data_IF_750350210705
#
_entry.id   IF_750350210705
#
_cell.length_a   1.000
_cell.length_b   1.000
_cell.length_c   1.000
_cell.angle_alpha   90.00
_cell.angle_beta   90.00
_cell.angle_gamma   90.00
#
_symmetry.space_group_name_H-M   'P 1'
#
loop_
_entity.id
_entity.type
_entity.pdbx_description
1 polymer ?
#
# COMPACT_ATOMS: atom_id res chain seq x y z
N UNK A 1 2.67 7.01 -20.47
CA UNK A 1 4.00 7.14 -20.83
C UNK A 1 4.12 8.49 -21.07
N UNK A 2 5.34 8.83 -20.46
CA UNK A 2 6.15 9.91 -20.39
C UNK A 2 7.51 10.13 -21.32
N UNK A 3 7.88 10.75 -22.03
CA UNK A 3 9.04 10.92 -22.84
C UNK A 3 9.31 12.20 -23.13
N UNK A 4 11.10 12.45 -23.62
CA UNK A 4 11.20 13.57 -23.87
C UNK A 4 11.02 14.06 -25.30
N UNK A 5 10.45 15.29 -25.68
CA UNK A 5 10.16 16.19 -26.90
C UNK A 5 10.80 16.80 -27.08
N UNK A 6 11.92 17.94 -26.18
CA UNK A 6 12.66 18.33 -26.40
C UNK A 6 14.35 18.74 -25.27
N UNK A 7 14.94 19.70 -25.50
CA UNK A 7 15.64 19.80 -24.00
C UNK A 7 15.24 20.49 -23.01
N UNK A 8 13.80 20.93 -23.03
CA UNK A 8 13.30 21.63 -21.92
C UNK A 8 11.88 20.82 -21.59
N UNK A 9 11.20 20.05 -22.62
CA UNK A 9 9.65 19.92 -22.92
C UNK A 9 9.84 17.97 -22.50
N UNK A 10 8.79 17.16 -22.10
CA UNK A 10 8.16 16.02 -21.70
C UNK A 10 7.03 15.81 -22.73
N UNK A 11 6.77 15.03 -23.42
CA UNK A 11 5.35 14.52 -23.77
C UNK A 11 4.86 13.52 -22.83
N UNK A 12 3.45 14.04 -22.24
CA UNK A 12 2.65 12.69 -21.81
C UNK A 12 1.61 12.30 -22.27
N UNK A 13 1.88 11.43 -22.45
CA UNK A 13 0.36 10.49 -23.69
C UNK A 13 -0.66 10.60 -22.29
N UNK A 14 -2.04 10.65 -22.67
CA UNK A 14 -3.04 10.47 -22.25
C UNK A 14 -4.28 10.00 -22.91
N UNK A 15 -5.10 9.15 -22.48
CA UNK A 15 -6.19 8.85 -23.72
C UNK A 15 -7.17 9.65 -23.41
N UNK A 16 -7.58 10.88 -23.75
CA UNK A 16 -8.23 11.68 -24.56
C UNK A 16 -8.55 11.83 -26.02
N UNK A 17 -10.11 12.45 -25.98
CA UNK A 17 -10.16 12.99 -27.38
C UNK A 17 -9.50 14.03 -28.05
N UNK A 18 -9.24 14.75 -26.93
CA UNK A 18 -8.98 16.11 -27.43
C UNK A 18 -6.97 16.67 -26.33
N UNK A 19 -6.22 16.75 -27.32
CA UNK A 19 -5.26 17.25 -26.61
C UNK A 19 -4.95 18.60 -25.84
N UNK A 20 -4.21 18.85 -24.73
CA UNK A 20 -4.10 20.11 -24.34
C UNK A 20 -2.60 20.25 -23.87
N UNK A 21 -2.14 21.35 -24.01
CA UNK A 21 -0.74 22.04 -24.00
C UNK A 21 -0.97 22.11 -21.99
N UNK A 22 0.76 22.13 -21.62
CA UNK A 22 0.54 22.76 -20.02
C UNK A 22 1.38 23.99 -19.55
N UNK A 23 1.14 24.74 -20.86
CA UNK A 23 1.43 26.33 -20.94
C UNK A 23 1.38 26.95 -20.26
N UNK A 24 1.88 28.01 -19.35
CA UNK A 24 1.48 28.94 -17.93
C UNK A 24 0.42 29.91 -18.27
N UNK A 25 -0.59 29.52 -17.92
CA UNK A 25 -1.71 30.77 -18.20
C UNK A 25 -1.37 31.91 -17.52
N UNK A 26 -1.25 33.17 -18.22
CA UNK A 26 -1.22 34.44 -17.58
C UNK A 26 -2.42 34.85 -16.92
N UNK A 27 -2.58 35.26 -15.88
CA UNK A 27 -3.50 35.68 -14.97
C UNK A 27 -3.45 36.92 -14.62
N UNK A 28 -2.50 37.79 -15.02
CA UNK A 28 -1.51 39.43 -14.90
C UNK A 28 -0.79 39.37 -15.59
N UNK A 29 -0.50 40.81 -15.76
CA UNK A 29 0.46 41.64 -16.62
C UNK A 29 2.40 40.67 -15.45
N UNK A 30 2.40 40.62 -14.50
CA UNK A 30 3.02 40.04 -13.33
C UNK A 30 2.92 38.67 -13.00
N UNK A 31 1.68 37.84 -13.07
CA UNK A 31 1.29 36.68 -12.50
C UNK A 31 0.83 35.65 -14.12
N UNK A 32 1.40 34.45 -13.43
CA UNK A 32 1.03 33.32 -14.58
C UNK A 32 0.92 32.75 -13.43
N UNK A 33 0.18 31.78 -13.97
CA UNK A 33 -0.28 30.07 -13.64
C UNK A 33 0.40 29.16 -13.70
N UNK A 34 1.61 28.66 -13.17
CA UNK A 34 1.59 26.92 -13.78
C UNK A 34 0.51 26.41 -13.88
N UNK A 35 0.65 25.04 -14.76
CA UNK A 35 -0.15 23.96 -14.77
C UNK A 35 0.86 22.44 -14.35
N UNK A 36 0.29 22.03 -13.68
CA UNK A 36 0.52 20.96 -12.85
C UNK A 36 -0.34 19.63 -13.23
N UNK A 37 0.54 18.60 -13.93
CA UNK A 37 -0.27 16.61 -13.18
C UNK A 37 0.46 16.31 -12.82
N UNK A 38 -0.57 16.07 -12.00
CA UNK A 38 -0.46 15.04 -10.93
C UNK A 38 -0.97 13.62 -11.33
N UNK A 39 -0.54 12.21 -10.70
CA UNK A 39 -1.22 11.03 -10.39
C UNK A 39 -2.33 10.88 -9.25
N UNK A 40 -2.80 10.38 -9.59
CA UNK A 40 -4.45 10.03 -8.56
C UNK A 40 -4.55 8.78 -8.35
N UNK A 41 -5.12 8.62 -7.00
CA UNK A 41 -5.67 7.16 -6.98
C UNK A 41 -6.62 7.17 -7.76
N UNK A 42 -6.94 5.61 -8.58
CA UNK A 42 -7.88 4.92 -9.04
C UNK A 42 -9.39 5.47 -8.63
N UNK A 43 -10.11 5.52 -9.36
CA UNK A 43 -11.83 5.81 -8.92
C UNK A 43 -11.99 4.70 -8.12
N UNK A 44 -12.16 4.83 -6.98
CA UNK A 44 -13.05 3.39 -6.22
C UNK A 44 -14.51 2.78 -6.81
N UNK A 45 -14.82 1.80 -7.16
CA UNK A 45 -15.92 0.89 -8.09
C UNK A 45 -15.81 0.43 -9.74
N UNK A 46 -14.55 0.50 -10.02
CA UNK A 46 -14.26 0.86 -11.26
C UNK A 46 -14.26 -1.38 -11.59
N UNK A 47 -14.36 -1.74 -10.12
CA UNK A 47 -14.23 -3.49 -10.59
C UNK A 47 -15.52 -3.67 -10.87
N UNK A 48 -16.60 -2.43 -10.40
CA UNK A 48 -18.36 -2.91 -10.69
C UNK A 48 -18.81 -3.54 -12.55
N UNK A 49 -17.78 -3.09 -12.63
CA UNK A 49 -17.77 -3.59 -14.42
C UNK A 49 -17.12 -5.10 -15.16
N UNK A 50 -16.46 -5.79 -13.66
CA UNK A 50 -16.36 -7.28 -13.98
C UNK A 50 -17.66 -7.91 -14.12
N UNK A 51 -16.92 -8.75 -15.75
CA UNK A 51 -18.58 -9.38 -15.51
C UNK A 51 -19.40 -10.51 -14.91
N UNK A 52 -19.93 -10.35 -14.72
CA UNK A 52 -20.63 -11.20 -13.51
C UNK A 52 -20.69 -10.74 -12.14
N UNK A 53 -19.97 -10.31 -11.84
CA UNK A 53 -18.53 -9.23 -10.27
C UNK A 53 -18.31 -10.90 -9.88
N UNK A 54 -17.55 -11.54 -11.27
CA UNK A 54 -16.50 -12.44 -10.03
C UNK A 54 -15.24 -11.92 -9.43
N UNK A 55 -14.29 -12.79 -9.49
CA UNK A 55 -12.98 -12.08 -9.19
C UNK A 55 -12.14 -11.73 -10.39
N UNK A 56 -11.52 -10.71 -10.46
CA UNK A 56 -10.49 -10.20 -11.63
C UNK A 56 -10.84 -8.37 -11.60
N UNK A 57 -10.45 -8.14 -12.72
CA UNK A 57 -9.92 -6.58 -13.56
C UNK A 57 -10.96 -6.54 -14.05
N UNK A 58 -11.64 -5.69 -14.34
CA UNK A 58 -12.68 -4.96 -15.46
C UNK A 58 -12.01 -5.26 -17.06
N UNK A 59 -10.45 -4.35 -17.12
CA UNK A 59 -9.99 -4.48 -18.48
C UNK A 59 -9.01 -5.59 -18.78
N UNK A 60 -7.76 -6.21 -17.40
CA UNK A 60 -6.93 -6.80 -17.27
C UNK A 60 -6.46 -7.38 -16.36
N UNK A 61 -6.54 -9.09 -16.32
CA UNK A 61 -5.67 -9.55 -14.86
C UNK A 61 -4.22 -9.25 -14.85
N UNK A 62 -3.51 -9.27 -16.10
CA UNK A 62 -2.17 -9.50 -16.22
C UNK A 62 -1.19 -8.29 -16.88
N UNK A 63 -1.77 -7.09 -16.86
CA UNK A 63 -0.56 -5.68 -16.86
C UNK A 63 -0.24 -5.21 -15.92
N UNK A 64 -1.13 -5.46 -14.69
CA UNK A 64 -0.32 -5.25 -13.56
C UNK A 64 -0.66 -3.12 -13.33
N UNK A 65 -1.58 -2.62 -13.85
CA UNK A 65 -2.25 -0.99 -13.83
C UNK A 65 -3.59 -0.82 -13.30
N UNK A 66 -4.24 -2.11 -13.65
CA UNK A 66 -5.91 -1.69 -12.90
C UNK A 66 -6.06 -2.65 -11.96
N UNK A 67 -7.12 -1.55 -11.08
CA UNK A 67 -7.51 -2.26 -9.72
C UNK A 67 -8.15 -3.69 -10.29
N UNK A 68 -8.01 -4.84 -9.20
CA UNK A 68 -9.16 -6.35 -9.09
C UNK A 68 -10.16 -6.05 -8.21
N UNK A 69 -10.78 -7.22 -8.03
CA UNK A 69 -11.51 -7.47 -6.93
C UNK A 69 -11.37 -8.73 -6.61
N UNK A 70 -11.42 -9.50 -5.54
CA UNK A 70 -11.32 -10.40 -5.04
C UNK A 70 -12.06 -10.92 -3.72
N UNK A 71 -13.60 -11.89 -3.79
CA UNK A 71 -14.56 -11.92 -3.16
C UNK A 71 -15.32 -10.70 -2.62
N UNK A 72 -15.60 -9.58 -3.63
CA UNK A 72 -16.02 -8.30 -3.60
C UNK A 72 -15.86 -7.63 -2.94
N UNK A 73 -14.25 -7.17 -2.87
CA UNK A 73 -13.52 -6.28 -2.38
C UNK A 73 -12.38 -5.78 -3.41
N UNK A 74 -12.53 -4.41 -3.49
CA UNK A 74 -11.36 -3.99 -4.69
C UNK A 74 -10.21 -3.52 -4.20
N UNK A 75 -8.92 -3.76 -4.69
CA UNK A 75 -7.78 -3.63 -4.35
C UNK A 75 -6.78 -2.50 -5.92
N UNK A 76 -5.92 -2.47 -5.35
CA UNK A 76 -4.71 -1.90 -6.23
C UNK A 76 -5.04 -0.75 -6.85
N UNK A 77 -6.02 0.26 -5.85
CA UNK A 77 -6.39 1.54 -6.07
C UNK A 77 -4.89 2.51 -6.10
N UNK A 78 -4.06 2.17 -6.11
CA UNK A 78 -2.69 3.26 -6.32
C UNK A 78 -2.46 3.61 -4.40
N UNK A 79 -3.30 3.27 -3.56
CA UNK A 79 -3.09 3.01 -2.16
C UNK A 79 -2.50 2.48 -0.96
N UNK A 80 -2.12 2.77 -0.15
CA UNK A 80 -1.93 1.75 0.59
C UNK A 80 -3.68 0.93 1.51
N UNK A 81 -3.98 0.34 1.65
CA UNK A 81 -5.06 0.01 2.18
C UNK A 81 -4.93 -0.18 3.74
N UNK A 82 -5.61 0.38 4.65
CA UNK A 82 -5.47 0.30 6.33
C UNK A 82 -6.45 -0.73 6.60
N UNK A 83 -5.95 -2.08 6.94
CA UNK A 83 -6.60 -3.16 7.81
C UNK A 83 -6.99 -2.85 8.72
N UNK A 84 -7.87 -2.50 8.93
CA UNK A 84 -8.44 -1.61 10.41
C UNK A 84 -8.40 -2.12 11.60
N UNK A 85 -9.00 -3.78 11.48
CA UNK A 85 -8.69 -4.67 12.72
C UNK A 85 -7.39 -4.88 13.26
N UNK A 86 -6.28 -5.18 11.71
CA UNK A 86 -4.99 -5.00 12.27
C UNK A 86 -3.86 -4.26 12.74
N UNK A 87 -3.12 -4.55 13.71
CA UNK A 87 -2.30 -3.30 14.34
C UNK A 87 -0.64 -4.19 14.26
N UNK A 88 0.44 -3.99 13.75
CA UNK A 88 1.52 -4.45 14.28
C UNK A 88 1.95 -3.49 15.29
N UNK A 89 2.92 -4.27 16.45
CA UNK A 89 3.49 -4.10 17.34
C UNK A 89 5.04 -4.57 18.07
N UNK A 90 6.06 -3.30 17.62
CA UNK A 90 7.20 -3.33 16.96
C UNK A 90 7.99 -4.15 18.67
N UNK A 91 8.68 -4.86 18.30
CA UNK A 91 9.66 -5.44 19.01
C UNK A 91 11.23 -4.87 19.31
N UNK A 92 12.06 -4.99 20.28
CA UNK A 92 13.30 -4.62 20.30
C UNK A 92 14.57 -5.19 19.77
N UNK A 93 14.20 -6.41 18.79
CA UNK A 93 15.00 -6.76 17.71
C UNK A 93 14.78 -6.44 16.28
N UNK A 94 13.75 -5.24 16.00
CA UNK A 94 13.50 -5.25 14.98
C UNK A 94 12.27 -5.68 14.62
N UNK A 95 11.57 -7.29 14.95
CA UNK A 95 10.45 -8.10 14.91
C UNK A 95 9.19 -6.84 15.01
N UNK A 96 7.95 -7.29 14.45
CA UNK A 96 7.01 -7.15 14.50
C UNK A 96 5.57 -7.84 14.75
N UNK A 97 5.34 -7.97 16.52
CA UNK A 97 4.11 -8.87 16.05
C UNK A 97 2.67 -8.20 15.59
N UNK A 98 2.15 -9.48 15.04
CA UNK A 98 0.47 -8.88 14.68
C UNK A 98 -0.52 -9.12 15.41
N UNK A 99 -1.19 -8.03 15.60
CA UNK A 99 -2.28 -8.37 16.07
C UNK A 99 -3.59 -8.24 16.21
N UNK A 100 -4.65 -8.58 16.17
CA UNK A 100 -5.95 -8.47 15.29
C UNK A 100 -6.97 -8.24 16.61
N UNK A 101 -7.70 -7.23 16.24
CA UNK A 101 -9.22 -7.05 17.13
C UNK A 101 -9.85 -8.03 16.59
N UNK A 102 -10.66 -8.95 17.99
CA UNK A 102 -11.65 -9.57 17.48
C UNK A 102 -13.04 -9.02 17.31
N UNK A 103 -13.65 -9.78 16.23
CA UNK A 103 -15.37 -8.74 15.99
C UNK A 103 -15.84 -9.02 17.28
N UNK A 104 -16.08 -7.71 17.11
CA UNK A 104 -16.84 -6.75 17.90
C UNK A 104 -16.01 -5.86 19.26
N UNK A 105 -14.93 -6.13 18.98
CA UNK A 105 -14.16 -5.18 20.28
C UNK A 105 -14.13 -3.94 19.75
N UNK A 106 -14.19 -3.03 20.79
CA UNK A 106 -13.95 -1.68 20.31
C UNK A 106 -12.28 -1.26 19.88
N UNK A 107 -12.52 -0.49 19.00
CA UNK A 107 -10.59 -0.51 18.44
C UNK A 107 -10.57 0.57 19.56
N UNK A 108 -9.07 0.37 19.89
CA UNK A 108 -8.08 0.93 20.68
C UNK A 108 -6.60 1.79 19.94
N UNK A 109 -5.76 2.81 20.47
CA UNK A 109 -4.63 3.19 20.34
C UNK A 109 -3.92 3.39 21.02
N UNK A 110 -4.18 2.97 22.10
CA UNK A 110 -3.48 2.43 23.16
C UNK A 110 -3.01 0.94 23.73
N UNK A 111 -1.78 1.39 23.39
CA UNK A 111 -0.21 0.59 23.36
C UNK A 111 -0.76 -1.18 23.87
N UNK A 112 -0.97 -0.60 25.36
CA UNK A 112 -1.39 -1.38 26.50
C UNK A 112 -2.33 -2.22 26.42
N UNK A 113 -3.71 -1.36 25.69
CA UNK A 113 -5.39 -2.25 25.48
C UNK A 113 -5.21 -3.10 24.71
N UNK A 114 -4.26 -2.97 23.63
CA UNK A 114 -3.97 -3.59 21.70
C UNK A 114 -3.00 -4.79 22.31
N UNK A 115 -1.95 -4.42 23.05
CA UNK A 115 -1.63 -6.20 23.79
C UNK A 115 -1.87 -6.69 24.62
N UNK A 116 -3.18 -6.37 25.12
CA UNK A 116 -4.01 -7.17 26.53
C UNK A 116 -5.04 -7.84 25.89
N UNK A 117 -5.70 -7.26 24.91
CA UNK A 117 -7.10 -7.27 23.92
C UNK A 117 -7.39 -8.37 22.76
N UNK A 118 -6.08 -7.65 21.95
CA UNK A 118 -5.87 -8.31 20.73
C UNK A 118 -5.40 -9.84 20.75
N UNK A 119 -5.93 -10.44 19.38
CA UNK A 119 -5.35 -11.73 19.33
C UNK A 119 -3.84 -11.78 18.45
N UNK A 120 -2.85 -11.92 19.35
CA UNK A 120 -1.63 -11.96 18.54
C UNK A 120 -1.56 -13.12 17.32
N UNK A 121 -1.68 -12.86 15.97
CA UNK A 121 -1.59 -13.75 15.24
C UNK A 121 -0.44 -14.36 14.46
N UNK A 122 0.90 -13.61 14.99
CA UNK A 122 1.78 -14.09 14.75
C UNK A 122 3.36 -12.89 14.55
N UNK A 123 4.77 -13.24 13.91
CA UNK A 123 5.51 -12.11 13.80
C UNK A 123 6.34 -12.34 12.69
N UNK A 124 6.28 -10.82 11.99
CA UNK A 124 7.04 -10.05 11.07
C UNK A 124 8.02 -10.60 11.55
N UNK A 125 9.21 -11.41 11.32
CA UNK A 125 10.94 -11.38 11.26
C UNK A 125 11.67 -9.83 10.96
N UNK A 126 12.68 -9.37 11.94
CA UNK A 126 13.40 -8.56 11.29
C UNK A 126 14.03 -8.60 10.14
N UNK A 127 15.19 -8.06 9.64
CA UNK A 127 15.91 -8.05 8.32
C UNK A 127 17.05 -8.93 8.99
N UNK A 128 17.69 -9.57 8.27
CA UNK A 128 18.97 -10.68 8.97
C UNK A 128 19.63 -9.92 8.89
N UNK A 129 19.96 -8.56 8.31
CA UNK A 129 21.06 -7.96 8.59
C UNK A 129 20.74 -6.75 9.88
N UNK A 130 19.77 -6.73 11.19
CA UNK A 130 19.89 -6.48 12.13
C UNK A 130 20.19 -4.83 12.16
N UNK A 131 19.26 -4.28 11.27
CA UNK A 131 19.66 -3.09 11.43
C UNK A 131 18.12 -2.21 11.08
N UNK A 132 17.20 -3.33 10.84
CA UNK A 132 15.91 -2.73 10.21
C UNK A 132 15.49 -2.48 9.55
N UNK A 133 16.18 -2.65 8.13
CA UNK A 133 16.12 -2.38 7.30
C UNK A 133 15.06 -2.95 6.79
N UNK A 134 14.70 -1.93 5.13
CA UNK A 134 13.46 -3.34 4.50
C UNK A 134 14.02 -4.36 3.43
N UNK A 135 12.95 -5.28 3.06
CA UNK A 135 13.56 -6.80 2.68
C UNK A 135 12.29 -7.37 1.82
N UNK A 136 12.95 -7.99 0.61
CA UNK A 136 11.70 -8.53 -0.05
C UNK A 136 11.06 -10.10 0.70
N UNK A 137 9.80 -9.87 0.29
CA UNK A 137 9.34 -11.08 0.25
C UNK A 137 8.97 -12.40 0.19
N UNK A 138 9.79 -13.28 0.82
CA UNK A 138 9.67 -14.97 0.41
C UNK A 138 8.46 -15.55 0.08
N UNK A 139 8.04 -15.18 1.70
CA UNK A 139 6.69 -15.96 2.17
C UNK A 139 5.97 -14.97 3.26
N UNK A 140 4.61 -15.57 3.53
CA UNK A 140 3.49 -15.11 3.85
C UNK A 140 3.11 -16.01 4.81
N UNK A 141 2.60 -15.98 5.73
CA UNK A 141 1.78 -16.92 6.94
C UNK A 141 0.24 -16.25 6.82
N UNK A 142 -0.89 -17.04 6.90
CA UNK A 142 -2.21 -16.71 6.65
C UNK A 142 -2.77 -17.62 8.35
N UNK A 143 -3.14 -16.72 9.02
CA UNK A 143 -3.76 -17.04 10.14
C UNK A 143 -5.54 -17.65 10.07
N UNK A 144 -5.63 -19.24 9.72
CA UNK A 144 -6.95 -19.80 9.56
C UNK A 144 -7.97 -18.91 10.03
N UNK A 145 -7.61 -18.80 11.45
CA UNK A 145 -9.10 -18.81 12.32
C UNK A 145 -9.73 -16.83 12.35
N UNK A 146 -8.27 -16.10 11.98
CA UNK A 146 -8.61 -14.92 11.67
C UNK A 146 -8.88 -14.06 9.97
N UNK A 147 -8.31 -14.97 9.40
CA UNK A 147 -8.39 -14.58 7.91
C UNK A 147 -6.91 -13.67 8.10
N UNK A 148 -6.48 -13.19 9.16
CA UNK A 148 -5.07 -12.28 9.18
C UNK A 148 -4.20 -13.07 8.40
N UNK A 149 -2.94 -11.99 7.91
CA UNK A 149 -1.99 -12.79 7.26
C UNK A 149 -0.53 -11.45 7.62
N UNK A 150 0.43 -12.37 7.69
CA UNK A 150 1.81 -11.67 7.76
C UNK A 150 2.83 -11.86 6.46
N UNK A 151 3.84 -11.23 6.10
CA UNK A 151 4.87 -11.81 6.07
C UNK A 151 5.94 -12.54 6.80
N UNK A 152 6.40 -13.70 6.33
CA UNK A 152 6.47 -14.49 7.39
C UNK A 152 8.24 -15.12 6.88
N UNK A 153 8.71 -15.17 5.95
CA UNK A 153 9.73 -14.96 5.22
C UNK A 153 10.82 -14.12 4.61
N UNK A 154 11.96 -14.23 4.51
CA UNK A 154 12.80 -13.33 3.31
C UNK A 154 13.27 -13.96 2.28
N UNK A 155 12.66 -13.21 1.06
CA UNK A 155 12.79 -13.69 -0.02
C UNK A 155 14.44 -12.93 -0.58
N UNK A 156 15.28 -13.36 -1.41
CA UNK A 156 16.35 -13.02 -2.07
C UNK A 156 16.29 -11.58 -2.98
N UNK A 157 14.99 -11.73 -3.84
CA UNK A 157 15.39 -10.72 -4.87
C UNK A 157 13.53 -10.29 -4.81
N UNK A 158 13.43 -9.73 -6.18
CA UNK A 158 12.29 -8.66 -6.85
C UNK A 158 11.41 -9.94 -7.89
N UNK A 159 12.28 -10.77 -8.17
CA UNK A 159 12.11 -12.20 -8.65
C UNK A 159 11.42 -13.35 -8.27
N UNK A 160 11.43 -13.46 -7.16
CA UNK A 160 11.06 -14.60 -6.28
C UNK A 160 10.45 -14.79 -5.07
N UNK A 161 9.54 -15.87 -4.84
CA UNK A 161 8.45 -15.54 -3.96
C UNK A 161 7.74 -14.75 -4.06
N UNK A 162 7.20 -13.97 -3.10
CA UNK A 162 5.95 -12.96 -3.75
C UNK A 162 6.95 -11.45 -4.14
N UNK A 163 7.71 -11.59 -4.38
CA UNK A 163 8.31 -10.23 -4.58
C UNK A 163 8.05 -8.82 -4.51
N UNK A 164 7.39 -8.28 -3.08
CA UNK A 164 6.76 -7.21 -2.80
C UNK A 164 8.17 -7.20 -1.54
N UNK A 165 7.85 -5.61 -1.03
CA UNK A 165 8.71 -5.68 -0.03
C UNK A 165 7.95 -5.04 0.97
N UNK A 166 8.79 -6.07 2.06
CA UNK A 166 8.58 -5.05 3.73
C UNK A 166 9.23 -3.96 3.97
N UNK A 167 8.83 -2.98 4.25
CA UNK A 167 8.94 -1.27 4.36
C UNK A 167 9.12 -1.27 6.01
N UNK A 168 10.43 -1.59 6.48
CA UNK A 168 10.51 -2.52 7.76
C UNK A 168 10.26 -0.97 8.95
N UNK A 169 9.76 0.22 8.57
CA UNK A 169 9.77 1.37 9.35
C UNK A 169 11.16 1.90 10.35
N UNK A 170 12.40 1.33 9.49
CA UNK A 170 13.43 1.65 10.34
C UNK A 170 13.98 0.93 11.75
N UNK A 171 14.60 2.20 12.64
CA UNK A 171 15.26 0.85 13.85
C UNK A 171 14.11 2.07 14.78
N UNK A 172 13.12 1.69 14.39
CA UNK A 172 11.75 1.77 15.87
C UNK A 172 11.95 0.20 16.20
N UNK A 173 11.94 0.32 17.73
CA UNK A 173 11.92 -1.22 18.75
C UNK A 173 10.74 -1.58 19.23
N UNK A 174 10.03 -0.24 19.73
CA UNK A 174 9.35 -0.20 20.35
C UNK A 174 7.33 0.39 19.65
N UNK A 175 6.36 0.57 20.24
CA UNK A 175 4.92 1.17 19.94
C UNK A 175 4.26 0.67 19.02
N UNK A 176 3.14 0.83 18.77
CA UNK A 176 2.12 0.26 17.80
C UNK A 176 2.09 1.00 16.52
N UNK A 177 1.72 0.75 15.54
CA UNK A 177 1.53 0.94 14.43
C UNK A 177 0.63 0.58 13.56
N UNK A 178 0.02 1.35 11.89
CA UNK A 178 -1.45 0.58 11.06
C UNK A 178 -0.55 -0.29 10.48
N UNK A 179 -1.08 -1.75 9.59
CA UNK A 179 -0.72 -2.16 9.23
C UNK A 179 -1.19 -2.07 7.69
N UNK A 180 -0.47 -1.22 7.03
CA UNK A 180 -0.22 -0.48 5.65
C UNK A 180 -0.24 -1.47 4.71
N UNK A 181 -1.14 -2.21 3.73
CA UNK A 181 -0.95 -3.06 2.66
C UNK A 181 -1.18 -2.44 1.73
N UNK A 182 -0.84 -3.40 0.12
CA UNK A 182 -0.91 -3.34 -1.10
C UNK A 182 0.02 -2.59 -1.58
N UNK A 183 0.54 -1.75 -1.32
CA UNK A 183 1.11 -0.11 -1.99
C UNK A 183 0.58 0.67 -1.94
N UNK A 184 1.52 2.02 -2.39
CA UNK A 184 1.53 2.97 -3.27
C UNK A 184 1.43 3.42 -4.86
N UNK A 185 1.17 4.25 -5.52
CA UNK A 185 1.75 4.73 -6.77
C UNK A 185 2.99 5.10 -6.74
N UNK A 186 3.75 4.55 -7.86
CA UNK A 186 5.27 4.66 -7.95
C UNK A 186 5.98 3.83 -7.27
N UNK A 187 5.17 2.98 -6.32
CA UNK A 187 6.54 1.98 -5.84
C UNK A 187 7.27 0.65 -6.58
N UNK A 188 6.43 1.36 -8.13
CA UNK A 188 6.90 -0.20 -9.10
C UNK A 188 7.12 -1.82 -8.68
N UNK A 189 7.97 -2.39 -8.75
CA UNK A 189 8.36 -4.13 -8.17
C UNK A 189 8.36 -3.78 -6.85
N UNK A 190 8.60 -2.72 -5.65
CA UNK A 190 8.20 -2.83 -4.28
C UNK A 190 6.91 -2.88 -3.38
N UNK A 191 5.58 -3.01 -4.44
CA UNK A 191 4.59 -2.77 -4.07
C UNK A 191 3.90 -4.30 -4.04
N UNK A 192 2.59 -4.27 -3.83
CA UNK A 192 2.03 -5.37 -4.08
C UNK A 192 0.90 -6.18 -3.46
N UNK A 193 0.09 -7.39 -3.27
CA UNK A 193 -0.68 -7.98 -2.46
C UNK A 193 -0.39 -8.19 -1.06
N UNK A 194 0.99 -8.63 -1.18
CA UNK A 194 1.91 -9.12 0.27
C UNK A 194 2.90 -7.60 0.32
N UNK A 195 2.75 -6.59 0.25
CA UNK A 195 3.23 -5.48 0.75
C UNK A 195 2.69 -4.96 1.93
N UNK A 196 3.60 -4.76 2.75
CA UNK A 196 3.60 -4.02 4.46
C UNK A 196 4.37 -2.88 4.55
N UNK A 197 3.69 -1.64 4.78
CA UNK A 197 4.91 -0.15 5.10
C UNK A 197 4.28 -0.06 6.44
N UNK A 198 5.41 -0.19 7.12
CA UNK A 198 5.65 0.03 8.95
C UNK A 198 5.97 0.96 9.19
N UNK A 199 6.07 2.11 8.42
CA UNK A 199 5.92 3.52 9.22
C UNK A 199 4.89 4.23 9.53
N UNK A 200 3.18 3.77 8.71
CA UNK A 200 2.76 4.42 9.29
C UNK A 200 2.42 4.77 11.16
N UNK A 201 2.15 5.56 11.64
CA UNK A 201 1.88 5.34 13.32
C UNK A 201 -0.21 5.20 13.31
N UNK A 202 -0.43 5.03 13.99
CA UNK A 202 -1.73 4.43 14.32
C UNK A 202 -2.34 6.30 14.16
N UNK A 203 -3.50 6.04 13.33
CA UNK A 203 -4.78 7.20 13.48
C UNK A 203 -4.09 8.27 12.11
N UNK A 204 -2.80 7.93 11.91
CA UNK A 204 -1.88 9.02 10.81
C UNK A 204 -2.55 8.91 9.55
N UNK A 205 -3.26 10.07 9.18
CA UNK A 205 -3.61 10.08 8.04
C UNK A 205 -2.48 10.53 6.89
N UNK A 206 -2.33 10.06 5.30
CA UNK A 206 -2.05 10.48 4.52
C UNK A 206 -2.40 10.44 3.10
N UNK A 207 -1.90 11.40 2.26
CA UNK A 207 -2.60 10.86 0.76
C UNK A 207 -3.03 9.63 0.40
N UNK A 208 -1.83 9.03 0.74
CA UNK A 208 -1.39 7.66 0.04
C UNK A 208 -2.35 7.07 1.02
N UNK A 209 -2.73 6.48 2.03
CA UNK A 209 -3.75 5.81 2.59
C UNK A 209 -5.18 6.06 2.73
N UNK A 210 -5.57 5.15 1.74
CA UNK A 210 -6.97 4.87 1.39
C UNK A 210 -7.49 3.71 1.78
N UNK A 211 -8.86 3.65 2.19
CA UNK A 211 -10.26 2.69 2.54
C UNK A 211 -9.48 1.95 3.70
N UNK A 212 -10.58 1.84 4.36
CA UNK A 212 -10.08 1.12 5.35
C UNK A 212 -11.05 -0.30 5.19
N UNK A 213 -10.64 -1.33 5.50
CA UNK A 213 -11.54 -2.93 5.66
C UNK A 213 -11.17 -3.03 6.93
#
# INVERSE_FOLDING_TARGET
KIETLDNNNKAVYLDVSTGFNTTPIKLSDTVNALITLTSMHWWSGSTDAVIGRHDGSYVSNTDGKHPYRVQGREYAVGGYLVASDTVMDFQSDYSKKVYIAPKGLAHSSADATIRSTYTNIGTIPANKDGKGSDWWIGDITVDINTGGWFPSAQGSSNSQGWADIVWAGGTATSGTREYLMGGSLLLGSGGGSANVYCWGRLGWTLWVFVGCD
#
